data_IF_456378477126
#
_entry.id   IF_456378477126
#
_cell.length_a   1.000
_cell.length_b   1.000
_cell.length_c   1.000
_cell.angle_alpha   90.00
_cell.angle_beta   90.00
_cell.angle_gamma   90.00
#
_symmetry.space_group_name_H-M   'P 1'
#
loop_
_entity.id
_entity.type
_entity.pdbx_description
1 polymer ?
#
# COMPACT_ATOMS: atom_id res chain seq x y z
N UNK A 1 3.43 8.54 -8.78
CA UNK A 1 2.43 8.74 -7.73
C UNK A 1 1.92 9.63 -6.70
N UNK A 2 1.35 10.21 -6.16
CA UNK A 2 0.45 10.89 -4.54
C UNK A 2 0.35 9.59 -3.86
N UNK A 3 1.06 9.48 -2.86
CA UNK A 3 0.35 7.98 -1.52
C UNK A 3 -0.04 9.64 -0.72
N UNK A 4 -0.87 8.97 0.33
CA UNK A 4 -1.10 9.94 1.64
C UNK A 4 -1.95 8.80 2.82
N UNK A 5 -2.00 9.75 4.13
CA UNK A 5 -2.20 9.24 5.06
C UNK A 5 -3.00 9.79 5.57
N UNK A 6 -4.49 9.41 6.84
CA UNK A 6 -5.37 10.03 7.27
C UNK A 6 -5.12 9.47 8.73
N UNK A 7 -4.84 10.23 9.88
CA UNK A 7 -4.56 10.38 11.28
C UNK A 7 -6.61 10.02 12.00
N UNK A 8 -6.97 8.78 12.54
CA UNK A 8 -8.08 9.25 13.22
C UNK A 8 -7.88 8.87 14.85
N UNK A 9 -9.00 8.61 14.97
CA UNK A 9 -8.80 8.20 16.84
C UNK A 9 -8.20 6.97 17.41
N UNK A 10 -8.71 5.92 16.40
CA UNK A 10 -7.96 4.42 16.22
C UNK A 10 -7.00 4.04 15.92
N UNK A 11 -6.54 5.07 14.55
CA UNK A 11 -5.09 4.73 14.19
C UNK A 11 -4.42 5.61 13.10
N UNK A 12 -4.02 4.65 11.89
CA UNK A 12 -3.35 5.39 11.12
C UNK A 12 -3.87 4.86 9.49
N UNK A 13 -4.77 5.31 8.74
CA UNK A 13 -4.85 5.05 7.75
C UNK A 13 -4.05 5.47 6.41
N UNK A 14 -3.57 4.11 5.58
CA UNK A 14 -2.61 4.47 4.20
C UNK A 14 -3.70 4.36 3.21
N UNK A 15 -3.57 5.61 2.33
CA UNK A 15 -3.78 5.50 1.13
C UNK A 15 -2.38 5.31 -0.45
N UNK A 16 -3.02 3.95 -0.61
CA UNK A 16 -1.89 3.48 -1.33
C UNK A 16 -0.87 3.40 -1.09
N UNK A 17 -0.25 1.60 -0.96
CA UNK A 17 0.90 1.19 0.16
C UNK A 17 2.44 1.81 -0.68
N UNK A 18 2.56 1.88 -2.37
CA UNK A 18 3.56 2.46 -2.86
C UNK A 18 3.53 1.27 -3.73
N UNK A 19 4.68 1.51 -4.79
CA UNK A 19 5.46 0.29 -5.76
C UNK A 19 6.17 -0.53 -5.64
N UNK A 20 6.37 -0.27 -4.61
CA UNK A 20 8.05 -1.19 -3.66
C UNK A 20 7.86 -1.17 -2.20
N UNK A 21 8.49 -2.15 -1.72
CA UNK A 21 8.97 -2.73 -0.17
C UNK A 21 9.36 -1.15 0.50
N UNK A 22 10.27 -0.72 -0.73
CA UNK A 22 10.78 0.63 0.15
C UNK A 22 9.98 1.68 -0.07
N UNK A 23 9.10 1.90 -0.85
CA UNK A 23 8.50 3.30 -0.57
C UNK A 23 7.16 2.90 0.35
N UNK A 24 6.38 1.90 0.96
CA UNK A 24 6.15 1.15 2.03
C UNK A 24 6.83 1.24 3.39
N UNK A 25 8.01 1.07 3.05
CA UNK A 25 8.74 1.75 4.34
C UNK A 25 8.77 2.78 4.54
N UNK A 26 9.16 3.79 3.55
CA UNK A 26 9.29 5.25 3.30
C UNK A 26 8.09 6.24 3.96
N UNK A 27 6.87 5.53 3.29
CA UNK A 27 5.56 5.79 4.18
C UNK A 27 5.39 6.08 5.48
N UNK A 28 5.70 4.41 5.63
CA UNK A 28 5.55 4.28 7.50
C UNK A 28 6.30 4.98 8.11
N UNK A 29 7.52 5.23 7.59
CA UNK A 29 8.58 6.15 8.59
C UNK A 29 8.34 7.64 8.71
N UNK A 30 7.41 7.42 7.37
CA UNK A 30 7.12 9.44 7.84
C UNK A 30 5.99 10.00 8.44
N UNK A 31 5.30 9.04 8.31
CA UNK A 31 3.56 8.53 9.41
C UNK A 31 4.21 8.91 10.95
N UNK A 32 5.58 7.87 11.29
CA UNK A 32 6.40 7.93 12.73
C UNK A 32 6.54 9.21 13.23
N UNK A 33 7.11 9.98 11.64
CA UNK A 33 7.49 11.29 11.98
C UNK A 33 6.51 12.09 12.52
N UNK A 34 4.75 12.23 12.24
CA UNK A 34 4.28 12.93 12.48
C UNK A 34 2.89 12.26 13.56
N UNK A 35 3.58 10.98 13.94
CA UNK A 35 1.98 10.50 15.07
C UNK A 35 2.44 9.08 15.16
N UNK A 36 2.21 8.92 16.64
CA UNK A 36 2.60 7.78 17.23
C UNK A 36 1.64 6.70 16.80
N UNK A 37 0.60 7.21 16.59
CA UNK A 37 -0.41 6.07 16.16
C UNK A 37 -0.46 4.86 15.30
N UNK A 38 -0.46 3.85 15.69
CA UNK A 38 -0.55 2.89 14.80
C UNK A 38 -0.78 2.71 13.58
N UNK A 39 -0.32 2.45 12.71
CA UNK A 39 -0.91 1.93 11.19
C UNK A 39 -1.65 1.19 11.54
N UNK A 40 -3.25 1.12 11.05
CA UNK A 40 -4.33 0.11 11.01
C UNK A 40 -4.93 -0.46 9.78
N UNK A 41 -4.85 0.56 8.90
CA UNK A 41 -5.75 0.31 7.62
C UNK A 41 -4.54 0.67 6.14
N UNK A 42 -4.65 -0.03 5.58
CA UNK A 42 -4.03 0.11 3.93
C UNK A 42 -5.50 0.14 2.72
N UNK A 43 -5.68 1.00 2.50
CA UNK A 43 -6.51 1.38 1.16
C UNK A 43 -5.98 1.51 -0.24
N UNK A 44 -6.12 0.22 -1.05
CA UNK A 44 -5.70 0.45 -2.47
C UNK A 44 -6.88 1.49 -3.41
N UNK A 45 -6.63 2.08 -3.84
CA UNK A 45 -7.40 3.07 -5.00
C UNK A 45 -7.72 2.34 -6.16
N UNK A 46 -6.57 2.06 -7.05
CA UNK A 46 -6.39 0.81 -7.86
C UNK A 46 -6.21 -0.23 -8.12
N UNK A 47 -5.43 -0.95 -9.19
CA UNK A 47 -5.04 -2.11 -9.15
C UNK A 47 -3.40 -1.90 -10.45
N UNK A 48 -3.12 -0.44 -10.74
CA UNK A 48 -1.77 -0.37 -11.17
C UNK A 48 -0.74 -0.24 -9.85
N UNK A 49 0.19 -1.40 -10.37
CA UNK A 49 1.62 -1.50 -9.48
C UNK A 49 1.79 -0.83 -8.52
N UNK A 50 2.20 0.76 -8.94
CA UNK A 50 2.71 1.33 -8.15
C UNK A 50 1.84 1.79 -7.17
N UNK A 51 0.52 1.63 -6.88
CA UNK A 51 -0.02 1.74 -5.83
C UNK A 51 -0.46 0.32 -4.54
N UNK A 52 -0.23 -0.69 -5.04
CA UNK A 52 -0.53 -1.88 -4.31
C UNK A 52 1.09 -2.53 -3.83
N UNK A 53 1.74 -2.60 -4.88
CA UNK A 53 2.87 -3.57 -4.50
C UNK A 53 3.55 -3.65 -3.31
N UNK A 54 3.69 -2.38 -2.79
CA UNK A 54 4.17 -2.22 -1.34
C UNK A 54 3.16 -3.03 0.13
N UNK A 55 1.70 -3.23 -0.50
CA UNK A 55 1.05 -4.06 0.18
C UNK A 55 1.76 -5.36 1.25
N UNK A 56 2.70 -5.88 0.85
CA UNK A 56 3.11 -6.47 1.52
C UNK A 56 4.50 -6.75 2.15
N UNK A 57 4.46 -5.21 2.77
CA UNK A 57 5.34 -4.79 3.66
C UNK A 57 4.37 -4.70 4.93
N UNK A 58 3.28 -3.85 4.64
CA UNK A 58 1.80 -3.98 5.74
C UNK A 58 1.08 -4.91 6.51
N UNK A 59 1.13 -5.43 5.51
CA UNK A 59 0.50 -7.50 5.59
C UNK A 59 1.40 -8.05 6.62
N UNK A 60 2.60 -7.91 6.53
CA UNK A 60 3.66 -8.39 7.39
C UNK A 60 3.59 -8.06 8.60
N UNK A 61 3.30 -6.81 8.49
CA UNK A 61 3.04 -5.52 10.05
C UNK A 61 1.36 -6.60 10.90
N UNK A 62 0.60 -7.10 10.09
CA UNK A 62 -0.65 -7.33 10.59
C UNK A 62 -1.46 -5.82 10.33
N UNK A 63 -1.49 -4.98 9.57
CA UNK A 63 -2.12 -3.93 8.90
C UNK A 63 -3.20 -4.85 8.12
N UNK A 64 -4.49 -4.26 8.30
CA UNK A 64 -5.52 -5.04 6.81
C UNK A 64 -5.90 -4.20 6.30
N UNK A 65 -5.62 -4.95 5.19
CA UNK A 65 -5.27 -4.14 3.79
C UNK A 65 -7.07 -3.88 3.33
N UNK A 66 -7.45 -3.13 2.43
CA UNK A 66 -8.87 -2.95 2.28
C UNK A 66 -8.63 -2.46 0.59
N UNK A 67 -9.50 -2.56 -0.31
CA UNK A 67 -9.59 -3.18 -1.76
C UNK A 67 -10.94 -2.78 -1.84
N UNK A 68 -11.80 -2.21 -3.02
CA UNK A 68 -12.79 -2.81 -3.83
C UNK A 68 -12.97 -3.82 -4.12
N UNK A 69 -14.09 -4.52 -5.00
CA UNK A 69 -13.75 -5.88 -5.47
C UNK A 69 -13.31 -5.54 -6.78
N UNK A 70 -13.65 -4.48 -7.48
CA UNK A 70 -13.25 -3.78 -9.14
C UNK A 70 -12.03 -3.90 -8.98
N UNK A 71 -11.04 -3.27 -8.23
CA UNK A 71 -9.74 -2.59 -7.45
C UNK A 71 -9.27 -4.17 -7.40
N UNK A 72 -9.31 -4.72 -6.54
CA UNK A 72 -9.13 -6.33 -6.48
C UNK A 72 -8.95 -7.34 -7.71
N UNK A 73 -9.74 -7.15 -8.38
CA UNK A 73 -9.96 -7.93 -9.91
C UNK A 73 -8.85 -7.29 -10.94
N UNK A 74 -8.34 -6.12 -10.87
CA UNK A 74 -7.86 -5.78 -11.51
C UNK A 74 -5.91 -5.52 -11.23
N UNK A 75 -6.31 -5.56 -9.94
CA UNK A 75 -4.65 -5.82 -9.20
C UNK A 75 -4.35 -7.53 -9.35
N UNK A 76 -5.15 -8.35 -9.52
CA UNK A 76 -5.48 -9.84 -10.29
C UNK A 76 -4.32 -9.67 -11.70
N UNK A 77 -5.61 -9.18 -12.57
CA UNK A 77 -5.42 -9.29 -14.09
C UNK A 77 -3.76 -9.01 -14.48
N UNK A 78 -3.75 -7.94 -13.85
CA UNK A 78 -2.41 -7.22 -13.86
C UNK A 78 -1.16 -7.88 -13.60
N UNK A 79 -1.11 -8.61 -12.28
CA UNK A 79 -0.43 -9.02 -11.39
C UNK A 79 0.74 -9.88 -12.66
N UNK A 80 0.63 -10.88 -13.20
CA UNK A 80 1.81 -11.04 -13.57
C UNK A 80 2.66 -10.15 -15.08
N UNK A 81 1.82 -9.37 -15.47
CA UNK A 81 3.05 -8.05 -16.32
C UNK A 81 3.30 -7.34 -15.55
N UNK A 82 3.00 -6.92 -13.96
CA UNK A 82 3.74 -5.94 -13.12
C UNK A 82 4.69 -6.76 -12.86
N UNK A 83 4.44 -7.90 -12.16
CA UNK A 83 5.49 -8.73 -11.56
C UNK A 83 6.96 -9.02 -13.14
N UNK A 84 6.36 -9.58 -14.15
CA UNK A 84 7.21 -10.27 -15.42
C UNK A 84 8.15 -8.80 -15.73
N UNK A 85 7.91 -7.48 -15.41
CA UNK A 85 8.98 -6.32 -15.40
C UNK A 85 9.87 -6.34 -14.77
N UNK A 86 9.24 -6.51 -13.50
CA UNK A 86 10.48 -6.12 -12.18
C UNK A 86 11.62 -7.52 -12.47
N UNK A 87 11.51 -8.60 -13.76
CA UNK A 87 12.49 -9.47 -13.63
C UNK A 87 13.37 -8.98 -14.75
N UNK A 88 12.93 -7.76 -15.52
CA UNK A 88 13.79 -7.95 -16.91
C UNK A 88 15.16 -6.77 -17.11
N UNK A 89 15.41 -6.33 -15.27
CA UNK A 89 16.73 -5.68 -15.13
C UNK A 89 16.94 -5.97 -14.11
#
# INVERSE_FOLDING_TARGET
>A
MTSGFIITNEGVVVIDAGGSIADAKAIHQAIKKVTSKPVKWVINTGGQDHRWIGNSYFNKLGVTIIASEACKADMIERKDFQFSMAKKY
#
